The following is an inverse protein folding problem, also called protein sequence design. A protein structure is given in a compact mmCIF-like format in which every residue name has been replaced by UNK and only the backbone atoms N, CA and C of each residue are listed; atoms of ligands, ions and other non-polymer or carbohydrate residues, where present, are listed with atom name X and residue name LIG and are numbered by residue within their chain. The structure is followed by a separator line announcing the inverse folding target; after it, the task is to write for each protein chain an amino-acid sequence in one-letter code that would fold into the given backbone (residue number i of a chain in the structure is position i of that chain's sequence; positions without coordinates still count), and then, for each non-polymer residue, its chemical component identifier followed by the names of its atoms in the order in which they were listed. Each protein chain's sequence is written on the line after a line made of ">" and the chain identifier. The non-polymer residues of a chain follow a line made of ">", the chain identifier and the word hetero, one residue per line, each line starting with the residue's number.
data_IF_760150381852
#
_entry.id   IF_760150381852
#
_cell.length_a   1.000
_cell.length_b   1.000
_cell.length_c   1.000
_cell.angle_alpha   90.00
_cell.angle_beta   90.00
_cell.angle_gamma   90.00
#
_symmetry.space_group_name_H-M   'P 1'
#
loop_
_entity.id
_entity.type
_entity.pdbx_description
1 polymer ?
#
# COMPACT_ATOMS: atom_id res chain seq x y z
N UNK A 1 -12.86 4.24 23.14
CA UNK A 1 -12.05 4.55 22.26
C UNK A 1 -10.71 3.40 22.18
N UNK A 2 -10.82 2.30 21.29
CA UNK A 2 -10.05 1.33 21.13
C UNK A 2 -8.27 1.91 21.07
N UNK A 3 -7.70 1.33 22.11
CA UNK A 3 -6.00 1.51 21.67
C UNK A 3 -5.21 1.48 20.42
N UNK A 4 -5.96 0.91 19.32
CA UNK A 4 -5.09 0.75 18.25
C UNK A 4 -5.71 2.36 16.93
N UNK A 5 -6.44 2.69 17.73
CA UNK A 5 -7.03 4.28 16.76
C UNK A 5 -5.96 5.26 17.01
N UNK A 6 -5.09 5.13 18.13
CA UNK A 6 -4.34 6.04 18.36
C UNK A 6 -2.56 5.55 17.87
N UNK A 7 -2.69 5.00 17.39
CA UNK A 7 -1.33 4.26 16.39
C UNK A 7 -1.06 4.94 15.46
N UNK A 8 0.59 5.75 15.48
CA UNK A 8 1.39 6.45 14.06
C UNK A 8 0.66 5.84 12.93
N UNK A 9 0.14 4.62 12.72
CA UNK A 9 -0.34 3.79 11.32
C UNK A 9 -1.43 4.03 11.09
N UNK A 10 -2.53 4.17 11.85
CA UNK A 10 -3.60 4.55 11.66
C UNK A 10 -3.63 6.01 11.44
N UNK A 11 -3.30 6.57 12.41
CA UNK A 11 -3.24 8.14 12.20
C UNK A 11 -2.37 8.92 10.39
N UNK A 12 -1.21 7.66 10.39
CA UNK A 12 -1.33 7.82 9.04
C UNK A 12 -1.64 7.60 7.35
N UNK A 13 -2.94 6.66 8.40
CA UNK A 13 -4.00 6.12 7.48
C UNK A 13 -5.09 7.35 6.93
N UNK A 14 -5.62 7.74 8.04
CA UNK A 14 -6.51 8.91 8.13
C UNK A 14 -6.14 10.20 7.77
N UNK A 15 -4.61 10.40 7.92
CA UNK A 15 -4.30 11.66 6.93
C UNK A 15 -4.20 11.66 5.54
N UNK A 16 -3.64 10.37 4.92
CA UNK A 16 -3.77 10.30 3.57
C UNK A 16 -4.99 10.28 2.44
N UNK A 17 -5.76 9.73 3.78
CA UNK A 17 -7.41 9.72 3.32
C UNK A 17 -7.49 11.13 2.83
N UNK A 18 -7.71 11.91 3.97
CA UNK A 18 -7.56 13.21 3.60
C UNK A 18 -7.34 13.94 2.80
N UNK A 19 -6.49 13.74 2.40
CA UNK A 19 -5.59 14.13 1.33
C UNK A 19 -5.99 13.68 -0.25
N UNK A 20 -6.28 12.37 -0.16
CA UNK A 20 -6.64 11.26 -1.39
C UNK A 20 -8.20 11.88 -1.82
N UNK A 21 -8.63 12.38 -1.13
CA UNK A 21 -10.44 11.95 -1.23
C UNK A 21 -10.96 13.64 -1.86
N UNK A 22 -10.72 14.78 -1.79
CA UNK A 22 -10.61 15.87 -3.09
C UNK A 22 -10.30 15.73 -3.83
N UNK A 23 -8.82 14.55 -4.14
CA UNK A 23 -8.90 14.50 -5.66
C UNK A 23 -9.66 14.00 -6.36
N UNK A 24 -9.97 12.39 -5.86
CA UNK A 24 -10.92 12.11 -6.14
C UNK A 24 -12.08 12.16 -6.34
N UNK A 25 -12.75 13.38 -5.73
CA UNK A 25 -13.83 13.88 -6.01
C UNK A 25 -14.05 14.59 -7.15
N UNK A 26 -12.88 15.48 -7.58
CA UNK A 26 -12.30 16.18 -8.65
C UNK A 26 -13.31 15.51 -10.00
N UNK A 27 -12.56 13.90 -9.91
CA UNK A 27 -12.82 13.31 -11.10
C UNK A 27 -13.70 12.12 -10.88
N UNK A 28 -14.35 12.21 -9.61
CA UNK A 28 -15.55 11.44 -9.39
C UNK A 28 -16.45 11.57 -8.43
N UNK A 29 -17.45 12.71 -8.53
CA UNK A 29 -17.99 12.89 -7.71
C UNK A 29 -19.19 12.06 -7.01
N UNK A 30 -19.15 10.88 -7.46
CA UNK A 30 -20.09 9.89 -7.11
C UNK A 30 -19.06 8.69 -6.03
N UNK A 31 -17.93 9.55 -6.12
CA UNK A 31 -17.19 8.16 -5.31
C UNK A 31 -18.03 7.83 -4.26
N UNK A 32 -18.06 6.80 -3.59
CA UNK A 32 -18.04 6.69 -1.86
C UNK A 32 -17.26 6.16 -1.30
N UNK A 33 -17.15 6.21 -0.12
CA UNK A 33 -16.37 5.71 0.92
C UNK A 33 -16.40 4.27 1.78
N UNK A 34 -15.63 3.38 1.43
CA UNK A 34 -16.33 2.01 1.82
C UNK A 34 -16.63 1.82 3.55
N UNK A 35 -17.30 0.92 3.77
CA UNK A 35 -17.38 0.90 5.10
C UNK A 35 -16.50 0.28 5.29
N UNK A 36 -16.37 -0.60 7.18
CA UNK A 36 -15.81 -0.89 7.99
C UNK A 36 -15.13 -2.21 7.54
N UNK A 37 -16.53 -3.18 6.71
CA UNK A 37 -16.15 -4.64 6.16
C UNK A 37 -15.07 -4.28 4.93
N UNK A 38 -16.06 -3.69 4.43
CA UNK A 38 -15.11 -3.09 2.62
C UNK A 38 -13.45 -3.01 3.25
N UNK A 39 -13.50 -2.15 4.44
CA UNK A 39 -11.78 -1.88 4.57
C UNK A 39 -10.98 -3.06 5.28
N UNK A 40 -11.75 -3.89 5.56
CA UNK A 40 -11.32 -5.49 6.04
C UNK A 40 -11.17 -6.29 4.62
N UNK A 41 -11.28 -5.79 3.28
CA UNK A 41 -10.83 -6.40 1.96
C UNK A 41 -9.88 -5.62 1.23
N UNK A 42 -9.40 -4.74 2.08
CA UNK A 42 -8.47 -3.73 1.39
C UNK A 42 -9.10 -2.88 0.44
N UNK A 43 -10.10 -2.03 0.69
CA UNK A 43 -11.01 -1.49 -0.05
C UNK A 43 -11.08 0.05 0.70
N UNK A 44 -10.41 1.11 0.67
CA UNK A 44 -11.04 2.42 0.97
C UNK A 44 -12.16 3.25 0.10
N UNK A 45 -12.22 3.10 -1.13
CA UNK A 45 -13.12 3.62 -1.84
C UNK A 45 -13.64 3.15 -3.42
N UNK A 46 -14.91 3.04 -3.28
CA UNK A 46 -15.95 2.85 -4.81
C UNK A 46 -15.72 3.78 -5.81
N UNK A 47 -15.65 3.58 -6.89
CA UNK A 47 -15.17 4.94 -7.55
C UNK A 47 -15.44 4.30 -9.29
N UNK A 48 -15.61 5.23 -10.17
CA UNK A 48 -15.65 4.92 -11.67
C UNK A 48 -14.04 4.31 -12.29
N UNK A 49 -13.31 4.83 -11.28
CA UNK A 49 -12.21 3.42 -11.82
C UNK A 49 -11.61 2.30 -11.06
N UNK A 50 -12.93 1.71 -10.38
CA UNK A 50 -12.78 0.79 -9.64
C UNK A 50 -12.59 1.18 -8.24
N UNK A 51 -12.62 -0.39 -7.88
CA UNK A 51 -12.24 -0.40 -6.28
C UNK A 51 -10.67 0.09 -5.93
N UNK A 52 -10.55 1.25 -4.48
CA UNK A 52 -9.43 2.20 -4.64
C UNK A 52 -8.60 1.43 -2.88
N UNK A 53 -7.33 0.99 -3.17
CA UNK A 53 -6.97 0.90 -1.82
C UNK A 53 -5.45 1.97 -1.50
N UNK A 54 -5.52 2.82 -0.41
CA UNK A 54 -4.67 3.91 -0.89
C UNK A 54 -3.80 4.06 0.63
N UNK A 55 -2.38 3.87 0.30
CA UNK A 55 -1.82 3.40 0.61
C UNK A 55 -0.40 4.68 0.97
N UNK A 56 -0.27 5.46 1.81
CA UNK A 56 0.65 6.10 2.37
C UNK A 56 2.22 6.20 2.60
N UNK A 57 2.91 7.02 2.27
CA UNK A 57 4.44 6.83 2.15
C UNK A 57 4.91 6.46 3.62
N UNK A 58 5.50 5.58 3.42
CA UNK A 58 6.11 4.73 5.11
C UNK A 58 7.68 5.10 5.01
N UNK A 59 8.13 4.85 6.32
CA UNK A 59 9.77 4.61 6.45
C UNK A 59 10.07 3.09 6.28
N UNK A 60 11.49 2.79 5.83
CA UNK A 60 11.76 2.08 5.82
C UNK A 60 12.22 1.03 7.25
N UNK A 61 12.96 1.78 7.82
CA UNK A 61 13.14 1.60 9.19
C UNK A 61 12.38 2.34 10.46
N UNK A 62 12.14 1.78 11.50
CA UNK A 62 11.21 2.97 12.58
C UNK A 62 12.51 3.82 13.08
N UNK A 63 13.71 3.96 12.89
CA UNK A 63 14.60 4.55 13.56
C UNK A 63 14.89 5.64 12.33
N UNK A 64 14.60 5.87 10.99
CA UNK A 64 14.62 6.76 9.57
C UNK A 64 13.32 7.84 10.57
N UNK A 65 14.56 9.18 10.23
CA UNK A 65 13.69 10.27 11.16
C UNK A 65 12.04 10.85 9.70
N UNK A 66 12.10 10.48 8.52
CA UNK A 66 11.01 10.62 7.50
C UNK A 66 10.60 9.41 6.87
N UNK A 67 9.28 9.44 6.47
CA UNK A 67 8.75 8.59 5.20
C UNK A 67 9.25 9.08 4.22
N UNK A 68 9.29 8.28 3.23
CA UNK A 68 10.52 8.22 1.63
C UNK A 68 9.19 7.96 0.64
N UNK A 69 9.58 8.53 -0.69
CA UNK A 69 8.83 8.32 -2.09
C UNK A 69 9.31 7.11 -2.62
N UNK A 70 10.70 6.57 -2.44
CA UNK A 70 11.59 6.20 -3.85
C UNK A 70 11.43 4.40 -3.52
N UNK A 71 11.05 3.77 -2.37
CA UNK A 71 10.66 2.55 -1.84
C UNK A 71 9.53 2.40 -1.33
N UNK A 72 9.09 1.10 -1.48
CA UNK A 72 7.45 0.67 -1.02
C UNK A 72 7.35 -0.59 -0.55
N UNK A 73 6.77 -0.75 0.59
CA UNK A 73 6.44 -2.26 1.32
C UNK A 73 5.36 -2.66 0.53
N UNK A 74 5.46 -3.97 0.33
CA UNK A 74 4.35 -4.74 -0.87
C UNK A 74 3.66 -5.58 0.12
N UNK A 75 2.81 -5.91 0.49
CA UNK A 75 2.02 -7.23 1.55
C UNK A 75 1.72 -8.41 0.78
N UNK A 76 2.50 -9.14 0.94
CA UNK A 76 1.69 -10.53 0.66
C UNK A 76 0.92 -11.21 1.38
N UNK A 77 1.33 -11.26 2.43
CA UNK A 77 0.36 -11.92 3.71
C UNK A 77 0.51 -11.02 4.79
N UNK A 78 -0.46 -10.82 5.35
CA UNK A 78 -1.04 -10.08 6.47
C UNK A 78 -0.59 -10.86 8.24
N UNK A 79 -1.00 -10.14 8.61
CA UNK A 79 -0.38 -10.54 10.43
C UNK A 79 -0.92 -11.56 10.76
N UNK A 80 -2.29 -11.80 10.28
CA UNK A 80 -2.86 -13.09 10.30
C UNK A 80 -2.66 -14.42 9.86
N UNK A 81 -1.59 -14.04 8.94
CA UNK A 81 -1.24 -14.97 7.98
C UNK A 81 -2.23 -14.97 6.35
N UNK A 82 -3.03 -14.46 6.78
CA UNK A 82 -3.95 -14.38 4.99
C UNK A 82 -3.56 -13.43 3.86
N UNK A 83 -4.00 -13.62 3.14
CA UNK A 83 -3.48 -12.76 2.07
C UNK A 83 -3.62 -11.46 2.10
N UNK A 84 -2.58 -10.37 2.13
CA UNK A 84 -2.13 -9.11 2.41
C UNK A 84 -2.55 -8.77 0.82
N UNK A 85 -3.06 -7.17 1.33
CA UNK A 85 -3.23 -6.68 0.04
C UNK A 85 -3.11 -5.96 -1.57
N UNK A 86 -1.75 -7.04 -1.47
CA UNK A 86 -1.16 -6.95 -2.66
C UNK A 86 -2.29 -8.02 -3.50
N UNK A 87 -2.53 -9.41 -2.57
CA UNK A 87 -3.42 -10.60 -3.15
C UNK A 87 -4.89 -10.13 -3.13
N UNK A 88 -5.05 -9.32 -2.58
CA UNK A 88 -6.79 -8.42 -2.15
C UNK A 88 -7.64 -8.62 -3.49
N UNK A 89 -8.83 -7.82 -3.26
CA UNK A 89 -9.57 -7.76 -4.07
C UNK A 89 -9.89 -6.22 -4.51
N UNK A 90 -8.97 -5.32 -4.24
CA UNK A 90 -8.84 -3.89 -4.71
C UNK A 90 -8.54 -4.15 -5.95
N UNK A 91 -9.48 -3.17 -6.96
CA UNK A 91 -8.92 -3.12 -8.26
C UNK A 91 -7.29 -2.04 -8.47
N UNK A 92 -7.72 -1.07 -7.49
CA UNK A 92 -6.46 -0.10 -7.96
C UNK A 92 -6.00 0.39 -6.98
N UNK A 93 -4.39 0.11 -6.55
CA UNK A 93 -3.73 0.88 -5.53
C UNK A 93 -3.18 2.28 -5.64
N UNK A 94 -3.42 3.25 -5.12
CA UNK A 94 -3.21 4.56 -5.03
C UNK A 94 -1.74 4.63 -3.83
N UNK A 95 -0.56 4.72 -4.50
CA UNK A 95 0.45 5.10 -3.72
C UNK A 95 0.75 6.76 -3.45
N UNK A 96 1.02 7.05 -2.37
CA UNK A 96 1.11 8.50 -1.68
C UNK A 96 2.97 8.50 -2.09
N UNK A 97 3.02 10.29 -2.81
CA UNK A 97 4.32 10.57 -2.98
C UNK A 97 4.03 12.03 -2.31
N UNK A 98 5.20 12.22 -2.19
CA UNK A 98 5.49 14.10 -1.32
C UNK A 98 4.31 15.00 -2.01
N UNK A 99 4.25 14.93 -3.87
CA UNK A 99 3.57 15.76 -4.74
C UNK A 99 2.38 15.20 -5.11
N UNK A 100 2.16 13.71 -5.35
CA UNK A 100 1.45 13.54 -5.42
C UNK A 100 0.64 11.74 -5.52
N UNK A 101 -0.34 11.09 -6.06
CA UNK A 101 -0.04 10.03 -5.90
C UNK A 101 0.50 9.40 -7.18
N UNK A 102 0.22 7.70 -7.31
CA UNK A 102 0.26 7.00 -8.23
C UNK A 102 -0.44 5.86 -8.18
N UNK A 103 -1.45 6.02 -9.07
CA UNK A 103 -2.71 5.20 -9.08
C UNK A 103 -2.40 3.91 -9.91
N UNK A 104 -2.16 2.23 -9.59
CA UNK A 104 -1.73 1.20 -10.62
C UNK A 104 -2.71 0.39 -10.21
N UNK A 105 -3.04 -0.55 -11.51
CA UNK A 105 -4.19 -1.72 -10.98
C UNK A 105 -3.71 -3.11 -9.89
N UNK A 106 -3.82 -3.43 -9.29
CA UNK A 106 -3.49 -3.77 -8.59
C UNK A 106 -2.87 -5.23 -9.07
N UNK A 107 -4.09 -6.06 -9.98
CA UNK A 107 -3.18 -7.43 -10.58
C UNK A 107 -1.81 -6.98 -11.47
N UNK A 108 -1.56 -5.66 -12.06
CA UNK A 108 -0.33 -5.48 -12.86
C UNK A 108 0.94 -5.60 -11.88
N UNK A 109 0.50 -4.89 -10.57
CA UNK A 109 1.47 -4.76 -9.42
C UNK A 109 1.79 -5.78 -9.22
N UNK A 110 0.84 -6.87 -8.80
CA UNK A 110 0.97 -8.56 -8.50
C UNK A 110 1.89 -9.18 -9.31
N UNK A 111 1.46 -9.17 -10.51
CA UNK A 111 2.22 -9.86 -11.69
C UNK A 111 3.43 -9.32 -11.83
N UNK A 112 4.38 -8.11 -11.45
CA UNK A 112 5.53 -7.96 -11.52
C UNK A 112 6.10 -7.98 -10.02
N UNK A 113 5.47 -7.99 -8.97
CA UNK A 113 5.99 -8.52 -7.63
C UNK A 113 6.12 -10.30 -7.94
N UNK A 114 5.48 -10.52 -8.27
CA UNK A 114 5.67 -12.27 -8.28
C UNK A 114 7.02 -12.64 -9.24
N UNK A 115 7.18 -11.39 -10.42
CA UNK A 115 8.74 -11.70 -11.08
C UNK A 115 9.78 -11.39 -9.82
N UNK A 116 9.66 -10.27 -9.67
CA UNK A 116 10.80 -9.63 -9.35
C UNK A 116 11.40 -9.85 -7.66
N UNK A 117 10.16 -10.26 -7.21
CA UNK A 117 10.37 -10.48 -5.07
C UNK A 117 10.66 -11.67 -5.38
N UNK A 118 11.57 -12.69 -4.99
CA UNK A 118 12.19 -14.01 -4.41
C UNK A 118 11.61 -13.70 -2.61
N UNK A 119 10.18 -14.66 -2.77
CA UNK A 119 9.75 -14.95 -1.19
C UNK A 119 10.85 -16.04 -0.61
N UNK A 120 11.08 -16.46 -1.51
CA UNK A 120 12.04 -18.11 -1.19
C UNK A 120 13.06 -17.77 0.09
N UNK A 121 14.02 -16.52 -0.51
CA UNK A 121 14.87 -15.71 0.08
C UNK A 121 14.49 -14.96 1.41
N UNK A 122 14.48 -15.78 2.33
CA UNK A 122 13.62 -14.51 3.67
C UNK A 122 14.69 -14.18 4.54
N UNK A 123 14.38 -12.85 4.46
CA UNK A 123 15.28 -11.86 5.66
C UNK A 123 14.70 -11.84 6.75
N UNK A 124 14.86 -11.06 7.78
CA UNK A 124 14.79 -11.08 9.39
C UNK A 124 14.85 -9.38 9.35
N UNK A 125 16.11 -8.90 8.53
CA UNK A 125 16.09 -7.13 8.72
C UNK A 125 15.83 -6.13 7.60
N UNK A 126 15.06 -5.32 7.59
CA UNK A 126 14.25 -4.43 6.39
C UNK A 126 15.53 -3.66 5.55
N UNK A 127 17.13 -3.92 6.14
CA UNK A 127 17.96 -3.39 5.43
C UNK A 127 18.14 -4.38 4.34
N UNK A 128 17.76 -5.97 4.49
CA UNK A 128 17.95 -6.74 3.46
C UNK A 128 16.67 -7.01 2.54
N UNK A 129 15.55 -6.43 2.75
CA UNK A 129 13.82 -6.74 2.26
C UNK A 129 14.12 -6.67 0.68
N UNK A 130 15.00 -5.70 0.03
CA UNK A 130 14.44 -5.09 -1.18
C UNK A 130 14.50 -6.69 -1.65
N UNK A 131 13.39 -6.84 -2.37
CA UNK A 131 12.95 -8.14 -3.36
C UNK A 131 13.37 -9.28 -2.87
N UNK A 132 13.16 -9.35 -1.76
CA UNK A 132 13.19 -10.47 -0.45
C UNK A 132 11.80 -11.11 0.22
N UNK A 133 11.70 -12.01 0.76
CA UNK A 133 10.88 -12.23 1.44
C UNK A 133 11.40 -11.14 3.36
N UNK A 134 10.88 -10.24 3.61
CA UNK A 134 10.65 -10.25 4.41
C UNK A 134 9.41 -10.57 5.64
N UNK A 135 10.23 -11.53 6.94
CA UNK A 135 9.73 -12.04 7.99
C UNK A 135 10.02 -11.96 9.00
N UNK A 136 9.54 -10.66 10.22
CA UNK A 136 10.04 -11.10 11.37
C UNK A 136 9.84 -12.66 12.01
N UNK A 137 10.81 -12.69 12.70
CA UNK A 137 10.67 -13.77 14.01
C UNK A 137 9.07 -13.52 14.96
N UNK A 138 8.41 -14.88 14.80
CA UNK A 138 7.36 -14.96 15.38
C UNK A 138 6.30 -14.67 14.83
N UNK A 139 6.35 -13.74 13.25
CA UNK A 139 5.06 -13.13 13.03
C UNK A 139 4.99 -14.05 11.86
N UNK A 140 3.45 -13.77 11.45
CA UNK A 140 2.70 -14.16 10.12
C UNK A 140 2.94 -13.86 8.91
N UNK A 141 3.07 -12.26 9.06
CA UNK A 141 3.15 -11.52 8.19
C UNK A 141 4.61 -11.75 7.04
N UNK A 142 4.35 -11.76 5.60
CA UNK A 142 5.03 -12.11 4.61
C UNK A 142 5.05 -10.26 3.72
N UNK A 143 6.23 -9.40 4.06
CA UNK A 143 5.87 -8.37 2.82
C UNK A 143 7.62 -8.27 2.26
N UNK A 144 7.57 -7.66 1.35
CA UNK A 144 8.69 -7.34 0.56
C UNK A 144 9.18 -6.10 0.34
N UNK A 145 10.22 -5.62 -0.11
CA UNK A 145 10.65 -3.84 -0.82
C UNK A 145 10.45 -3.98 -1.83
N UNK A 146 10.35 -3.00 -2.64
CA UNK A 146 10.32 -2.89 -4.25
C UNK A 146 10.62 -1.29 -4.18
N UNK A 147 10.70 -0.80 -5.32
CA UNK A 147 11.07 0.26 -5.71
C UNK A 147 9.70 1.03 -6.48
N UNK A 148 9.78 2.33 -6.35
CA UNK A 148 8.70 3.24 -6.96
C UNK A 148 9.14 3.63 -8.46
N UNK A 149 10.15 3.27 -8.50
CA UNK A 149 10.80 3.30 -10.58
C UNK A 149 9.99 1.92 -11.18
N UNK A 150 9.89 1.11 -10.10
CA UNK A 150 9.39 -0.76 -10.67
C UNK A 150 8.10 -0.20 -11.12
N UNK A 151 7.28 0.43 -10.10
CA UNK A 151 5.68 0.48 -10.25
C UNK A 151 5.58 1.48 -11.47
N UNK A 152 6.71 2.83 -11.66
CA UNK A 152 6.78 3.54 -12.41
C UNK A 152 6.93 2.96 -14.36
N UNK A 153 7.21 1.68 -14.30
CA UNK A 153 7.81 1.17 -15.61
C UNK A 153 6.15 0.43 -16.04
N UNK A 154 5.26 0.22 -15.05
CA UNK A 154 4.07 -0.01 -15.18
C UNK A 154 3.37 1.14 -15.92
N UNK A 155 1.54 0.44 -16.65
CA UNK A 155 0.68 1.71 -16.85
C UNK A 155 -0.03 2.30 -15.42
N UNK A 156 0.22 3.29 -15.26
CA UNK A 156 0.07 3.94 -14.32
C UNK A 156 -0.84 5.53 -14.76
N UNK A 157 -1.37 6.03 -13.57
CA UNK A 157 -2.44 7.54 -13.73
C UNK A 157 -1.23 8.13 -12.08
N UNK A 158 -0.74 9.62 -12.52
CA UNK A 158 0.06 10.31 -11.53
C UNK A 158 -1.38 11.37 -11.37
N UNK A 159 -1.96 11.37 -10.00
CA UNK A 159 -2.42 12.79 -9.67
C UNK A 159 -1.88 13.53 -8.32
N UNK A 160 -1.68 14.68 -9.22
CA UNK A 160 -0.95 15.96 -8.19
C UNK A 160 -1.81 16.28 -7.07
N UNK A 161 -1.21 16.76 -5.91
CA UNK A 161 -2.05 16.96 -5.15
C UNK A 161 -2.19 18.62 -5.07
#
# INVERSE_FOLDING_TARGET
>A
MSKWKNTSSWNRGQRVEKEFAPLLRQRDPNYRKANREEQFRHIDYFSNFGTIDVKAKKKINRSDSQEQDELIWVEFLNVQGREGWLRGQTDVIAFERNKDFILIKRNYLLGMCQVICDLSKRVTNSKDALYKGYQREGRKDLISIIKMSDVLDLPHQVWKK
#
